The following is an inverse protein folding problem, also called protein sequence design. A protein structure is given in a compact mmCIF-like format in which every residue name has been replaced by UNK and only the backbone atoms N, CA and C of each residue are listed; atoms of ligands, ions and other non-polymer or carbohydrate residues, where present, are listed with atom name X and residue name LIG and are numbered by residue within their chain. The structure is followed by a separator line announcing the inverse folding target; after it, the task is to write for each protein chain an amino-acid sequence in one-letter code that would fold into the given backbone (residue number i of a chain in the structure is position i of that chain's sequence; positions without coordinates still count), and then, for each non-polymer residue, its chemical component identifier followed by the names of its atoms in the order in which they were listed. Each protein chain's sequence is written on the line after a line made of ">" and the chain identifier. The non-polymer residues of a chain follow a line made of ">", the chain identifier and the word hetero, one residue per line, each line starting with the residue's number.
data_IF_545726436077
#
_entry.id   IF_545726436077
#
_cell.length_a   1.000
_cell.length_b   1.000
_cell.length_c   1.000
_cell.angle_alpha   90.00
_cell.angle_beta   90.00
_cell.angle_gamma   90.00
#
_symmetry.space_group_name_H-M   'P 1'
#
loop_
_entity.id
_entity.type
_entity.pdbx_description
1 polymer ?
#
# COMPACT_ATOMS: atom_id res chain seq x y z
N UNK A 1 28.34 -4.56 -8.41
CA UNK A 1 27.92 -3.37 -7.25
C UNK A 1 26.35 -2.72 -8.41
N UNK A 2 25.56 -2.31 -7.33
CA UNK A 2 24.41 -1.38 -8.09
C UNK A 2 23.46 -2.73 -8.70
N UNK A 3 23.29 -3.77 -8.68
CA UNK A 3 21.98 -4.33 -9.81
C UNK A 3 21.09 -5.12 -8.73
N UNK A 4 21.41 -5.42 -7.50
CA UNK A 4 20.70 -6.78 -6.57
C UNK A 4 19.84 -6.51 -5.72
N UNK A 5 19.45 -5.09 -5.46
CA UNK A 5 18.38 -4.51 -4.52
C UNK A 5 17.07 -4.30 -4.73
N UNK A 6 16.97 -4.71 -6.28
CA UNK A 6 15.95 -4.01 -6.79
C UNK A 6 14.89 -5.67 -6.98
N UNK A 7 15.73 -6.61 -7.02
CA UNK A 7 14.88 -8.10 -6.99
C UNK A 7 14.16 -8.46 -5.61
N UNK A 8 14.50 -8.40 -4.54
CA UNK A 8 14.00 -8.58 -3.60
C UNK A 8 12.66 -7.96 -2.88
N UNK A 9 12.20 -7.21 -3.54
CA UNK A 9 10.61 -6.95 -2.99
C UNK A 9 9.74 -7.56 -3.81
N UNK A 10 10.10 -8.10 -4.94
CA UNK A 10 8.95 -9.06 -5.15
C UNK A 10 8.99 -10.68 -5.37
N UNK A 11 10.73 -11.15 -4.87
CA UNK A 11 10.77 -12.32 -4.31
C UNK A 11 10.30 -12.55 -2.99
N UNK A 12 10.66 -11.83 -2.09
CA UNK A 12 10.18 -11.97 -0.92
C UNK A 12 8.52 -12.27 -0.13
N UNK A 13 8.13 -11.47 -1.45
CA UNK A 13 6.16 -11.45 -1.18
C UNK A 13 5.87 -13.13 -1.40
N UNK A 14 6.60 -13.47 -2.78
CA UNK A 14 6.71 -14.88 -3.06
C UNK A 14 6.28 -16.03 -1.83
N UNK A 15 7.52 -16.12 -1.14
CA UNK A 15 7.87 -16.89 -0.02
C UNK A 15 6.92 -16.79 1.41
N UNK A 16 6.42 -15.93 1.54
CA UNK A 16 5.44 -15.70 2.81
C UNK A 16 4.13 -16.21 2.55
N UNK A 17 3.72 -16.76 1.12
CA UNK A 17 2.68 -17.05 1.16
C UNK A 17 2.02 -18.82 1.05
N UNK A 18 3.03 -19.68 2.25
CA UNK A 18 2.95 -20.93 2.00
C UNK A 18 2.23 -21.15 3.18
N UNK A 19 2.24 -20.24 4.43
CA UNK A 19 2.07 -21.28 5.71
C UNK A 19 0.51 -20.78 6.37
N UNK A 20 -0.33 -20.16 5.88
CA UNK A 20 -1.68 -19.78 6.23
C UNK A 20 -2.80 -19.18 5.60
N UNK A 21 -3.32 -20.11 4.19
CA UNK A 21 -4.56 -20.23 4.18
C UNK A 21 -5.14 -19.52 2.55
N UNK A 22 -4.28 -19.70 1.16
CA UNK A 22 -4.61 -19.40 0.18
C UNK A 22 -5.84 -18.23 -0.12
N UNK A 23 -7.09 -19.00 0.47
CA UNK A 23 -8.59 -18.37 0.81
C UNK A 23 -8.54 -16.42 0.72
N UNK A 24 -7.69 -16.24 1.75
CA UNK A 24 -7.76 -14.83 2.36
C UNK A 24 -7.08 -13.89 1.56
N UNK A 25 -5.56 -14.38 1.21
CA UNK A 25 -4.81 -13.65 0.37
C UNK A 25 -5.12 -12.95 -0.94
N UNK A 26 -6.12 -13.99 -1.45
CA UNK A 26 -6.25 -13.60 -3.08
C UNK A 26 -7.23 -12.61 -2.65
N UNK A 27 -8.30 -12.94 -2.06
CA UNK A 27 -9.56 -11.65 -1.60
C UNK A 27 -9.00 -10.61 -0.83
N UNK A 28 -7.70 -10.68 0.01
CA UNK A 28 -7.04 -9.16 0.01
C UNK A 28 -6.51 -7.89 -1.40
N UNK A 29 -5.73 -9.14 -2.14
CA UNK A 29 -5.08 -8.62 -2.93
C UNK A 29 -6.12 -7.32 -4.17
N UNK A 30 -7.48 -9.30 -4.54
CA UNK A 30 -8.59 -8.44 -5.25
C UNK A 30 -9.47 -7.07 -4.68
N UNK A 31 -9.80 -6.66 -3.37
CA UNK A 31 -9.71 -5.54 -2.66
C UNK A 31 -9.35 -4.48 -2.92
N UNK A 32 -8.01 -5.19 -2.64
CA UNK A 32 -6.69 -3.53 -2.47
C UNK A 32 -6.93 -3.04 -4.57
N UNK A 33 -6.63 -4.25 -5.98
CA UNK A 33 -7.64 -4.02 -6.30
C UNK A 33 -7.82 -2.83 -7.18
N UNK A 34 -9.72 -3.57 -6.46
CA UNK A 34 -10.62 -3.08 -7.01
C UNK A 34 -10.70 -1.39 -6.43
N UNK A 35 -10.09 -0.73 -4.98
CA UNK A 35 -10.01 -0.01 -4.88
C UNK A 35 -8.91 1.00 -5.36
N UNK A 36 -7.98 0.53 -5.97
CA UNK A 36 -7.19 0.80 -6.98
C UNK A 36 -8.17 1.60 -8.65
N UNK A 37 -8.76 0.50 -8.96
CA UNK A 37 -9.38 1.41 -10.01
C UNK A 37 -10.07 1.97 -9.91
N UNK A 38 -11.13 2.05 -8.53
CA UNK A 38 -11.93 3.28 -8.57
C UNK A 38 -11.25 4.69 -7.97
N UNK A 39 -9.84 4.53 -7.72
CA UNK A 39 -9.12 6.13 -7.27
C UNK A 39 -8.45 6.51 -8.60
N UNK A 40 -8.28 5.47 -9.59
CA UNK A 40 -8.24 5.53 -11.41
C UNK A 40 -8.95 6.00 -11.96
N UNK A 41 -10.08 5.89 -11.51
CA UNK A 41 -11.62 6.52 -12.22
C UNK A 41 -11.82 7.73 -11.74
N UNK A 42 -11.31 8.03 -10.59
CA UNK A 42 -11.48 9.76 -9.78
C UNK A 42 -10.44 10.72 -10.64
N UNK A 43 -8.95 9.94 -10.72
CA UNK A 43 -7.81 10.70 -11.44
C UNK A 43 -8.58 10.77 -12.77
N UNK A 44 -8.93 10.03 -13.53
CA UNK A 44 -9.72 10.51 -14.68
C UNK A 44 -10.77 11.27 -14.77
N UNK A 45 -11.38 11.57 -13.57
CA UNK A 45 -12.57 12.97 -13.43
C UNK A 45 -12.00 13.76 -13.42
N UNK A 46 -10.95 13.82 -12.45
CA UNK A 46 -10.44 15.25 -12.40
C UNK A 46 -9.72 15.56 -13.61
N UNK A 47 -9.23 15.08 -14.53
CA UNK A 47 -8.65 15.68 -15.29
C UNK A 47 -9.56 16.43 -16.68
N UNK A 48 -10.84 15.45 -16.70
CA UNK A 48 -12.54 16.20 -17.16
C UNK A 48 -12.70 17.39 -16.25
N UNK A 49 -12.65 17.47 -15.42
CA UNK A 49 -13.16 18.43 -14.38
C UNK A 49 -12.11 19.79 -14.84
N UNK A 50 -10.94 19.62 -14.94
CA UNK A 50 -9.89 20.51 -15.43
C UNK A 50 -9.42 21.02 -16.79
N UNK A 51 -9.93 19.83 -17.84
CA UNK A 51 -10.59 20.10 -19.28
C UNK A 51 -11.48 21.28 -19.47
N UNK A 52 -12.31 20.74 -18.86
CA UNK A 52 -14.05 20.84 -18.64
C UNK A 52 -13.96 22.57 -17.99
N UNK A 53 -13.06 23.33 -17.42
CA UNK A 53 -13.07 24.46 -16.61
C UNK A 53 -13.91 24.45 -15.25
N UNK A 54 -14.34 23.56 -15.12
CA UNK A 54 -14.76 23.44 -13.22
C UNK A 54 -14.39 24.19 -12.36
N UNK A 55 -15.41 24.30 -11.42
CA UNK A 55 -14.94 24.91 -10.12
C UNK A 55 -13.94 24.70 -9.59
N UNK A 56 -13.03 25.37 -9.15
CA UNK A 56 -12.20 25.31 -7.99
C UNK A 56 -12.06 24.33 -7.10
N UNK A 57 -13.24 25.16 -6.32
CA UNK A 57 -14.00 24.41 -5.22
C UNK A 57 -14.43 22.70 -5.34
N UNK A 58 -14.80 22.50 -6.54
CA UNK A 58 -15.03 21.45 -7.16
C UNK A 58 -13.91 20.25 -7.26
N UNK A 59 -13.44 21.31 -8.06
CA UNK A 59 -12.18 20.19 -8.04
C UNK A 59 -11.00 19.75 -6.91
N UNK A 60 -11.17 20.88 -5.82
CA UNK A 60 -10.34 20.66 -4.43
C UNK A 60 -11.02 19.45 -3.41
N UNK A 61 -12.68 19.57 -4.05
CA UNK A 61 -13.08 18.32 -2.83
C UNK A 61 -13.07 17.49 -3.90
N UNK A 62 -13.18 17.08 -5.35
CA UNK A 62 -12.43 15.51 -5.48
C UNK A 62 -11.47 15.17 -5.22
N UNK A 63 -10.22 16.16 -5.10
CA UNK A 63 -9.05 15.83 -5.05
C UNK A 63 -8.59 15.23 -3.34
N UNK A 64 -9.15 16.14 -2.22
CA UNK A 64 -9.66 15.33 -1.27
C UNK A 64 -10.46 13.85 -1.03
N UNK A 65 -11.11 13.77 -2.01
CA UNK A 65 -12.04 12.29 -1.81
C UNK A 65 -10.82 11.65 -2.24
N UNK A 66 -10.44 11.85 -3.44
CA UNK A 66 -8.97 11.10 -4.05
C UNK A 66 -8.00 10.42 -2.57
N UNK A 67 -7.53 11.64 -2.56
CA UNK A 67 -6.59 11.47 -1.17
C UNK A 67 -7.17 10.31 0.09
N UNK A 68 -8.42 10.96 0.45
CA UNK A 68 -9.22 10.09 1.20
C UNK A 68 -8.96 8.59 1.14
N UNK A 69 -9.29 8.10 -0.66
CA UNK A 69 -9.48 6.78 -0.49
C UNK A 69 -7.86 6.01 -1.33
N UNK A 70 -6.40 7.02 -1.09
CA UNK A 70 -5.64 6.37 -1.44
C UNK A 70 -4.81 6.33 -0.17
N UNK A 71 -5.28 6.93 0.79
CA UNK A 71 -5.37 6.79 2.58
C UNK A 71 -5.57 5.80 3.04
N UNK A 72 -6.98 5.07 2.63
CA UNK A 72 -7.58 3.72 3.05
C UNK A 72 -7.14 2.56 2.34
N UNK A 73 -6.54 2.86 1.50
CA UNK A 73 -5.18 1.98 0.51
C UNK A 73 -4.37 1.85 1.09
N UNK A 74 -3.39 2.78 1.46
CA UNK A 74 -2.10 2.77 2.12
C UNK A 74 -2.18 2.08 3.67
N UNK A 75 -3.30 2.73 4.27
CA UNK A 75 -4.00 2.01 5.36
C UNK A 75 -3.86 0.33 5.68
N UNK A 76 -4.48 0.01 4.87
CA UNK A 76 -4.90 -1.55 4.48
C UNK A 76 -3.44 -2.81 4.02
N UNK A 77 -2.49 -2.02 3.23
CA UNK A 77 -1.03 -2.25 2.62
C UNK A 77 -0.56 -2.31 4.09
N UNK A 78 -0.26 -1.03 5.00
CA UNK A 78 0.33 -1.23 6.20
C UNK A 78 -0.23 -1.92 7.10
N UNK A 79 -1.15 -2.33 7.51
CA UNK A 79 -1.56 -3.19 8.36
C UNK A 79 -1.54 -4.49 8.35
N UNK A 80 -1.30 -5.22 6.73
CA UNK A 80 -1.18 -6.41 6.45
C UNK A 80 0.91 -6.47 6.66
N UNK A 81 1.12 -5.60 6.06
CA UNK A 81 2.55 -5.74 6.53
C UNK A 81 3.21 -5.70 7.62
N UNK A 82 2.92 -4.87 8.79
CA UNK A 82 3.26 -4.83 10.29
C UNK A 82 2.47 -5.63 11.18
N UNK A 83 1.57 -6.40 10.42
CA UNK A 83 1.46 -7.59 11.25
C UNK A 83 2.55 -8.75 11.01
N UNK A 84 2.85 -9.05 9.89
CA UNK A 84 3.78 -9.49 8.85
C UNK A 84 5.25 -9.71 9.71
N UNK A 85 5.51 -8.14 9.56
CA UNK A 85 6.69 -7.97 9.89
C UNK A 85 6.60 -7.83 11.72
N UNK A 86 5.83 -7.84 12.36
CA UNK A 86 5.77 -8.19 14.17
C UNK A 86 5.72 -9.80 14.27
N UNK A 87 4.93 -11.07 13.30
CA UNK A 87 5.19 -12.00 13.48
C UNK A 87 6.68 -12.29 13.20
N UNK A 88 7.24 -12.00 12.57
CA UNK A 88 9.01 -12.06 12.22
C UNK A 88 9.48 -11.73 12.94
N UNK A 89 9.57 -10.53 13.65
CA UNK A 89 10.55 -9.92 14.75
C UNK A 89 10.42 -11.25 15.80
N UNK A 90 9.28 -11.58 16.13
CA UNK A 90 8.52 -12.39 17.55
C UNK A 90 9.23 -13.96 17.43
N UNK A 91 9.38 -14.26 16.05
CA UNK A 91 10.22 -15.31 15.65
C UNK A 91 11.59 -15.53 15.52
N UNK A 92 12.48 -14.89 14.89
CA UNK A 92 13.92 -14.18 14.84
C UNK A 92 14.87 -13.90 16.19
N UNK A 93 15.60 -14.89 16.61
CA UNK A 93 16.18 -14.58 18.11
C UNK A 93 17.26 -13.44 17.29
N UNK A 94 17.45 -12.78 16.49
CA UNK A 94 18.88 -12.04 15.64
C UNK A 94 18.20 -11.05 14.81
N UNK A 95 17.77 -11.28 14.23
CA UNK A 95 17.06 -10.38 13.13
C UNK A 95 15.27 -9.40 13.09
N UNK A 96 15.26 -9.34 14.05
CA UNK A 96 14.17 -8.41 14.70
C UNK A 96 13.79 -7.37 14.99
N UNK A 97 15.57 -6.50 15.34
CA UNK A 97 15.25 -4.98 15.30
C UNK A 97 15.58 -4.36 13.63
N UNK A 98 16.02 -5.47 12.96
CA UNK A 98 16.35 -4.64 11.34
C UNK A 98 14.60 -4.66 10.87
N UNK A 99 14.14 -5.37 10.86
CA UNK A 99 13.03 -5.63 10.54
C UNK A 99 11.64 -4.42 11.36
N UNK A 100 11.73 -4.75 12.37
CA UNK A 100 11.11 -3.11 13.29
C UNK A 100 11.54 -1.78 12.59
N UNK A 101 12.56 -1.57 12.36
CA UNK A 101 13.43 -0.38 11.66
C UNK A 101 13.18 0.07 10.25
N UNK A 102 12.59 -1.24 9.53
CA UNK A 102 12.18 -1.42 8.08
C UNK A 102 10.32 -0.66 8.76
N UNK A 103 9.91 -0.94 9.28
CA UNK A 103 8.24 -1.06 9.76
C UNK A 103 8.25 0.23 10.23
N UNK A 104 9.19 0.91 10.87
CA UNK A 104 8.69 2.11 11.03
C UNK A 104 9.62 3.48 10.14
N UNK A 105 10.38 2.68 9.14
CA UNK A 105 10.41 4.06 7.93
C UNK A 105 9.31 3.54 6.95
N UNK A 106 8.56 2.65 7.16
CA UNK A 106 6.99 2.43 6.39
C UNK A 106 5.98 3.55 6.72
N UNK A 107 6.04 3.47 8.25
CA UNK A 107 5.35 4.45 8.58
C UNK A 107 5.79 5.54 8.73
N UNK A 108 6.40 6.07 8.75
CA UNK A 108 7.14 7.70 8.26
C UNK A 108 6.81 8.21 7.19
N UNK A 109 6.71 6.94 5.80
CA UNK A 109 6.26 7.59 4.65
C UNK A 109 4.80 7.71 4.44
N UNK A 110 3.80 7.12 5.45
CA UNK A 110 3.03 7.12 4.87
C UNK A 110 2.20 8.45 6.21
N UNK A 111 3.17 9.02 6.88
CA UNK A 111 1.99 10.09 7.47
C UNK A 111 2.66 11.23 6.87
N UNK A 112 3.52 11.69 5.96
CA UNK A 112 3.60 13.17 5.51
C UNK A 112 2.47 12.64 3.99
#
# INVERSE_FOLDING_TARGET
>A
MLGTWCQLTTQGMAQYDQVRGGSRQIMEKGRLIQRLKRIEGQIRGLQRMVDEEQSCGEILTQIAAARAALAGVAKAIFETYSKACIQQALTDEDGGAEVMEDLLQSLSRLIK
#
